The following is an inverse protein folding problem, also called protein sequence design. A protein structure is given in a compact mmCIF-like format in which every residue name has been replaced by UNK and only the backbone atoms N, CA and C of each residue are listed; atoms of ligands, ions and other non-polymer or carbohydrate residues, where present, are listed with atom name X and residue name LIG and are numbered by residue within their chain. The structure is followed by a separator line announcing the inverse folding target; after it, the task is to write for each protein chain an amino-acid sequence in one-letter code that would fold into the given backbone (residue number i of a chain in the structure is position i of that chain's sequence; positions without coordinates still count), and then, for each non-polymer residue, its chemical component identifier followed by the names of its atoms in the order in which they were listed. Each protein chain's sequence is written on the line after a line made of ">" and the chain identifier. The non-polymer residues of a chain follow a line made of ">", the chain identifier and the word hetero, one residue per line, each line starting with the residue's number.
data_IF_221683515694
#
_entry.id   IF_221683515694
#
_cell.length_a   1.000
_cell.length_b   1.000
_cell.length_c   1.000
_cell.angle_alpha   90.00
_cell.angle_beta   90.00
_cell.angle_gamma   90.00
#
_symmetry.space_group_name_H-M   'P 1'
#
loop_
_entity.id
_entity.type
_entity.pdbx_description
1 polymer ?
#
# COMPACT_ATOMS: atom_id res chain seq x y z
N UNK A 1 24.26 -60.77 -24.82
CA UNK A 1 26.04 -59.98 -24.52
C UNK A 1 25.62 -58.35 -25.36
N UNK A 2 25.75 -57.37 -24.27
CA UNK A 2 24.64 -55.95 -24.67
C UNK A 2 25.93 -55.03 -24.75
N UNK A 3 27.04 -54.43 -25.72
CA UNK A 3 27.78 -53.39 -25.49
C UNK A 3 26.66 -52.11 -25.20
N UNK A 4 27.25 -51.73 -23.99
CA UNK A 4 26.69 -50.22 -23.68
C UNK A 4 28.21 -49.01 -23.84
N UNK A 5 27.72 -47.95 -24.84
CA UNK A 5 28.66 -47.27 -25.66
C UNK A 5 28.56 -46.38 -24.31
N UNK A 6 29.64 -45.83 -23.88
CA UNK A 6 29.58 -44.70 -22.76
C UNK A 6 29.99 -43.13 -24.06
N UNK A 7 28.77 -41.96 -24.03
CA UNK A 7 29.32 -41.14 -24.84
C UNK A 7 29.33 -39.84 -23.55
N UNK A 8 30.57 -39.12 -23.55
CA UNK A 8 31.04 -37.72 -22.54
C UNK A 8 30.24 -36.69 -23.37
N UNK A 9 29.00 -36.28 -22.91
CA UNK A 9 28.44 -34.89 -23.54
C UNK A 9 28.94 -33.96 -22.48
N UNK A 10 30.25 -33.07 -22.28
CA UNK A 10 30.28 -31.91 -22.19
C UNK A 10 29.52 -30.83 -22.29
N UNK A 11 28.41 -31.09 -21.96
CA UNK A 11 27.72 -29.52 -21.51
C UNK A 11 27.77 -28.66 -21.08
N UNK A 12 28.81 -27.45 -21.67
CA UNK A 12 28.72 -26.24 -21.35
C UNK A 12 27.87 -25.35 -21.34
N UNK A 13 26.86 -25.31 -19.72
CA UNK A 13 26.10 -23.96 -19.47
C UNK A 13 26.52 -23.29 -19.20
N UNK A 14 26.20 -22.00 -20.61
CA UNK A 14 26.37 -20.83 -20.30
C UNK A 14 25.02 -20.18 -19.60
N UNK A 15 25.46 -19.95 -18.76
CA UNK A 15 24.72 -18.78 -17.91
C UNK A 15 24.70 -17.40 -18.39
N UNK A 16 23.77 -17.27 -19.23
CA UNK A 16 23.02 -15.94 -19.43
C UNK A 16 22.38 -14.95 -18.61
N UNK A 17 23.78 -14.74 -18.17
CA UNK A 17 22.95 -13.09 -16.85
C UNK A 17 22.10 -12.32 -17.86
N UNK A 18 20.97 -12.77 -17.55
CA UNK A 18 20.06 -11.63 -17.83
C UNK A 18 20.38 -10.16 -16.39
N UNK A 19 21.24 -9.37 -16.95
CA UNK A 19 21.66 -8.31 -16.31
C UNK A 19 19.85 -8.37 -16.08
N UNK A 20 19.61 -7.55 -14.83
CA UNK A 20 17.99 -6.73 -14.45
C UNK A 20 19.04 -5.57 -14.68
N UNK A 21 18.76 -4.71 -15.99
CA UNK A 21 18.59 -3.37 -16.15
C UNK A 21 18.32 -2.77 -14.50
N UNK A 22 18.87 -1.86 -14.12
CA UNK A 22 18.28 -0.75 -13.15
C UNK A 22 16.95 0.34 -14.08
N UNK A 23 15.92 -0.36 -12.59
CA UNK A 23 14.77 0.52 -13.40
C UNK A 23 15.30 1.87 -13.99
N UNK A 24 15.23 2.49 -15.02
CA UNK A 24 15.52 3.43 -15.46
C UNK A 24 15.27 4.75 -14.75
N UNK A 25 15.80 5.80 -14.86
CA UNK A 25 15.24 6.95 -13.78
C UNK A 25 14.40 7.49 -14.10
N UNK A 26 12.99 7.64 -13.39
CA UNK A 26 11.45 8.06 -14.15
C UNK A 26 11.92 9.51 -14.39
N UNK A 27 13.03 9.93 -13.75
CA UNK A 27 12.76 11.39 -14.04
C UNK A 27 13.88 11.94 -15.58
N UNK A 28 14.46 10.95 -15.76
CA UNK A 28 15.49 10.87 -17.12
C UNK A 28 13.88 10.71 -18.36
N UNK A 29 13.16 9.31 -17.55
CA UNK A 29 12.85 9.01 -18.80
C UNK A 29 11.31 10.11 -19.15
N UNK A 30 10.90 10.49 -17.99
CA UNK A 30 10.28 11.89 -18.24
C UNK A 30 10.86 13.00 -19.20
N UNK A 31 12.02 13.02 -18.82
CA UNK A 31 13.03 14.09 -19.78
C UNK A 31 12.69 13.86 -20.72
N UNK A 32 13.35 12.70 -21.23
CA UNK A 32 13.58 12.31 -23.03
C UNK A 32 12.04 12.71 -23.42
N UNK A 33 10.89 11.92 -22.87
CA UNK A 33 9.83 11.76 -23.52
C UNK A 33 9.55 13.54 -23.99
N UNK A 34 9.88 14.10 -22.97
CA UNK A 34 9.41 15.65 -23.30
C UNK A 34 10.57 16.35 -24.30
N UNK A 35 11.60 15.72 -24.36
CA UNK A 35 12.48 16.37 -25.50
C UNK A 35 11.67 15.68 -26.87
N UNK A 36 11.24 14.28 -27.14
CA UNK A 36 10.83 14.14 -28.34
C UNK A 36 9.72 14.80 -28.14
N UNK A 37 8.63 14.93 -27.68
CA UNK A 37 7.51 15.86 -27.82
C UNK A 37 8.17 17.25 -28.58
N UNK A 38 8.69 17.84 -27.59
CA UNK A 38 9.33 18.94 -28.21
C UNK A 38 10.00 19.38 -29.57
N UNK A 39 10.64 17.94 -30.01
CA UNK A 39 11.14 17.83 -31.41
C UNK A 39 10.26 17.50 -32.51
N UNK A 40 9.15 17.00 -32.47
CA UNK A 40 7.95 16.53 -32.76
C UNK A 40 7.61 17.83 -33.58
N UNK A 41 7.03 18.90 -32.44
CA UNK A 41 6.41 19.85 -33.08
C UNK A 41 7.09 21.12 -33.55
N UNK A 42 8.88 20.94 -33.09
CA UNK A 42 9.23 21.49 -33.94
C UNK A 42 9.60 21.42 -35.33
N UNK A 43 9.16 20.05 -35.86
CA UNK A 43 9.06 19.30 -37.10
C UNK A 43 7.50 19.52 -37.49
N UNK A 44 6.62 20.44 -37.01
CA UNK A 44 5.72 20.64 -37.67
C UNK A 44 4.62 19.52 -37.42
N UNK A 45 4.77 18.79 -36.58
CA UNK A 45 3.79 17.40 -36.13
C UNK A 45 2.69 18.16 -35.67
N UNK A 46 1.21 17.84 -36.17
CA UNK A 46 0.29 18.16 -35.57
C UNK A 46 0.15 17.61 -34.14
N UNK A 47 -0.35 18.27 -33.17
CA UNK A 47 -0.54 18.09 -31.53
C UNK A 47 -1.28 17.14 -31.03
N UNK A 48 -2.29 16.47 -31.56
CA UNK A 48 -2.87 14.93 -31.27
C UNK A 48 -1.68 13.93 -31.49
N UNK A 49 -1.39 14.37 -33.32
CA UNK A 49 -0.17 13.09 -33.40
C UNK A 49 0.63 13.32 -32.54
N UNK A 50 1.47 14.02 -32.22
CA UNK A 50 2.52 14.15 -31.15
C UNK A 50 2.28 13.53 -29.74
N UNK A 51 1.52 14.20 -29.05
CA UNK A 51 0.64 12.98 -28.18
C UNK A 51 0.20 12.14 -28.25
N UNK A 52 -0.25 11.83 -29.25
CA UNK A 52 -0.39 10.11 -29.60
C UNK A 52 1.16 9.33 -29.44
N UNK A 53 2.01 10.19 -29.76
CA UNK A 53 3.38 9.24 -29.96
C UNK A 53 4.64 9.50 -28.57
N UNK A 54 3.89 10.49 -27.92
CA UNK A 54 4.50 10.64 -26.35
C UNK A 54 3.81 9.62 -25.96
N UNK A 55 2.52 9.73 -25.80
CA UNK A 55 1.68 8.04 -25.10
C UNK A 55 2.43 6.77 -25.20
N UNK A 56 2.66 6.42 -26.50
CA UNK A 56 3.69 5.40 -26.86
C UNK A 56 4.85 5.57 -26.63
N UNK A 57 5.25 6.00 -26.09
CA UNK A 57 6.59 6.54 -25.53
C UNK A 57 6.71 5.99 -23.66
N UNK A 58 5.85 6.86 -23.60
CA UNK A 58 5.64 6.51 -22.09
C UNK A 58 4.99 4.85 -21.73
N UNK A 59 4.18 4.57 -22.68
CA UNK A 59 3.76 3.15 -22.50
C UNK A 59 4.96 1.62 -22.71
N UNK A 60 5.86 2.69 -23.69
CA UNK A 60 6.49 1.59 -23.80
C UNK A 60 8.32 1.65 -22.81
N UNK A 61 7.56 2.85 -22.03
CA UNK A 61 8.97 2.66 -20.97
C UNK A 61 7.92 2.49 -19.57
N UNK A 62 6.71 1.76 -19.87
CA UNK A 62 6.18 1.00 -18.39
C UNK A 62 5.60 2.23 -17.48
N UNK A 63 5.13 3.18 -18.28
CA UNK A 63 4.11 4.09 -17.18
C UNK A 63 2.72 4.19 -17.30
N UNK A 64 2.17 4.66 -16.33
CA UNK A 64 0.76 5.10 -16.76
C UNK A 64 0.34 5.98 -17.40
N UNK A 65 -0.33 6.00 -18.41
CA UNK A 65 -0.54 7.44 -19.41
C UNK A 65 -1.88 7.55 -19.76
N UNK A 66 -2.74 8.39 -19.05
CA UNK A 66 -4.16 8.62 -19.05
C UNK A 66 -4.04 10.22 -20.19
N UNK A 67 -4.99 10.12 -21.02
CA UNK A 67 -5.43 10.79 -21.98
C UNK A 67 -6.53 11.53 -22.33
N UNK A 68 -6.83 13.07 -21.74
CA UNK A 68 -8.39 13.53 -22.01
C UNK A 68 -8.16 14.91 -23.03
N UNK A 69 -8.84 14.64 -24.33
CA UNK A 69 -8.73 15.42 -25.53
C UNK A 69 -7.60 16.00 -25.49
N UNK A 70 -7.11 16.98 -25.12
CA UNK A 70 -5.34 17.63 -25.19
C UNK A 70 -4.47 17.34 -23.79
N UNK A 71 -4.83 16.54 -23.36
CA UNK A 71 -4.61 16.97 -22.07
C UNK A 71 -3.48 15.27 -21.53
N UNK A 72 -2.40 15.38 -21.35
CA UNK A 72 -1.66 13.89 -20.67
C UNK A 72 -1.46 13.91 -19.51
N UNK A 73 -2.05 12.76 -18.82
CA UNK A 73 -1.37 13.06 -17.50
C UNK A 73 -0.40 11.37 -17.78
N UNK A 74 1.18 11.56 -17.02
CA UNK A 74 1.79 10.42 -16.86
C UNK A 74 2.26 10.03 -15.49
N UNK A 75 1.97 9.03 -15.24
CA UNK A 75 2.24 8.72 -13.68
C UNK A 75 3.46 7.08 -13.57
N UNK A 76 4.67 7.65 -13.36
CA UNK A 76 5.66 6.31 -13.05
C UNK A 76 5.57 5.55 -12.03
N UNK A 77 5.90 4.45 -12.05
CA UNK A 77 6.14 4.11 -10.39
C UNK A 77 6.43 4.89 -9.81
N UNK A 78 6.12 4.60 -8.21
CA UNK A 78 6.45 5.59 -6.75
C UNK A 78 5.42 6.85 -7.25
N UNK A 79 4.09 7.07 -7.74
CA UNK A 79 3.59 8.11 -7.67
C UNK A 79 3.67 9.72 -8.07
N UNK A 80 5.23 9.65 -8.85
CA UNK A 80 5.25 10.69 -10.01
C UNK A 80 4.50 11.30 -10.90
N UNK A 81 3.64 12.14 -11.38
CA UNK A 81 2.90 12.71 -12.43
C UNK A 81 3.52 14.00 -12.74
N UNK A 82 3.00 13.88 -14.23
CA UNK A 82 3.71 15.14 -14.95
C UNK A 82 1.94 15.37 -15.54
N UNK A 83 1.11 16.55 -15.68
CA UNK A 83 0.42 16.63 -16.17
C UNK A 83 1.14 17.67 -17.40
N UNK A 84 0.16 17.14 -18.57
CA UNK A 84 0.80 18.28 -19.99
C UNK A 84 -0.42 18.60 -20.58
N UNK A 85 -0.98 19.91 -20.03
CA UNK A 85 -1.91 20.55 -20.97
C UNK A 85 -1.78 20.85 -22.17
N UNK A 86 -2.56 20.97 -22.94
CA UNK A 86 -3.50 20.92 -24.34
C UNK A 86 -3.04 22.07 -24.57
N UNK A 87 -2.80 23.07 -25.96
CA UNK A 87 -2.45 24.15 -26.75
C UNK A 87 -3.51 25.44 -25.35
N UNK A 88 -2.64 26.83 -25.55
CA UNK A 88 -3.53 28.01 -25.09
C UNK A 88 -4.85 28.12 -25.64
N UNK A 89 -5.39 27.66 -26.47
CA UNK A 89 -6.30 28.37 -27.75
C UNK A 89 -7.59 28.20 -26.73
N UNK A 90 -8.22 27.22 -25.84
CA UNK A 90 -9.08 26.55 -24.73
C UNK A 90 -8.95 27.92 -23.71
N UNK A 91 -8.15 28.64 -23.55
CA UNK A 91 -8.01 29.60 -22.24
C UNK A 91 -8.50 30.59 -22.92
N UNK A 92 -10.06 30.54 -23.70
CA UNK A 92 -10.41 31.83 -23.98
C UNK A 92 -10.49 33.01 -22.43
N UNK A 93 -10.01 33.67 -23.12
CA UNK A 93 -10.13 35.55 -21.70
C UNK A 93 -9.87 34.70 -20.60
N UNK A 94 -8.39 34.92 -19.74
CA UNK A 94 -8.63 34.67 -18.04
C UNK A 94 -9.36 35.84 -17.48
N UNK A 95 -10.50 36.16 -17.49
CA UNK A 95 -11.23 36.84 -15.77
C UNK A 95 -10.58 36.01 -15.52
N UNK A 96 -9.83 36.79 -14.16
CA UNK A 96 -9.18 36.43 -12.92
C UNK A 96 -10.22 35.91 -11.85
N UNK A 97 -11.04 34.62 -12.43
CA UNK A 97 -11.92 33.91 -11.48
C UNK A 97 -11.00 32.84 -11.02
N UNK A 98 -10.05 33.30 -9.54
CA UNK A 98 -9.87 32.02 -8.91
C UNK A 98 -10.83 30.75 -8.85
N UNK A 99 -10.71 29.93 -9.46
CA UNK A 99 -11.14 28.39 -9.07
C UNK A 99 -10.85 28.03 -7.87
N UNK A 100 -11.49 28.24 -6.72
CA UNK A 100 -10.93 27.65 -5.53
C UNK A 100 -10.72 25.92 -5.52
N UNK A 101 -10.43 25.67 -6.37
CA UNK A 101 -9.44 24.34 -5.62
C UNK A 101 -9.32 24.81 -4.40
N UNK A 102 -9.99 24.43 -3.35
CA UNK A 102 -9.44 24.67 -1.84
C UNK A 102 -8.04 24.10 -2.10
N UNK A 103 -7.13 25.05 -1.56
CA UNK A 103 -6.13 24.04 -1.07
C UNK A 103 -5.93 23.15 -0.63
N UNK A 104 -4.93 21.94 -1.40
CA UNK A 104 -5.07 20.81 -0.61
C UNK A 104 -4.98 20.23 0.78
N UNK A 105 -5.53 20.15 1.86
CA UNK A 105 -5.52 20.67 2.84
C UNK A 105 -3.25 20.11 2.87
N UNK A 106 -2.81 21.63 3.66
CA UNK A 106 -1.27 21.82 3.69
C UNK A 106 -1.33 20.58 4.55
N UNK A 107 -0.48 19.40 3.66
CA UNK A 107 -0.29 18.46 4.58
C UNK A 107 1.43 19.21 5.49
N UNK A 108 1.58 19.24 6.53
CA UNK A 108 2.87 19.98 7.14
C UNK A 108 4.45 18.58 7.04
N UNK A 109 5.23 18.83 7.25
CA UNK A 109 6.48 18.08 7.25
C UNK A 109 6.03 17.18 8.21
N UNK A 110 6.48 16.05 9.23
CA UNK A 110 6.45 15.58 10.07
C UNK A 110 7.01 16.13 11.52
N UNK A 111 6.45 16.41 12.13
CA UNK A 111 6.34 16.94 13.48
C UNK A 111 6.50 16.35 15.05
N UNK A 112 5.48 15.03 14.63
CA UNK A 112 5.65 13.67 15.31
C UNK A 112 6.12 12.64 15.36
N UNK A 113 6.18 11.87 16.46
CA UNK A 113 6.83 10.51 15.79
C UNK A 113 6.40 9.42 17.20
N UNK A 114 6.51 8.28 16.92
CA UNK A 114 6.41 6.93 17.54
C UNK A 114 7.57 7.32 18.60
N UNK A 115 7.09 6.79 19.80
CA UNK A 115 7.91 7.27 21.32
C UNK A 115 8.59 5.60 21.65
N UNK A 116 8.16 4.47 20.48
CA UNK A 116 9.52 3.31 20.25
C UNK A 116 9.74 3.55 18.90
N UNK A 117 10.86 2.99 18.91
CA UNK A 117 11.49 2.07 18.05
C UNK A 117 11.36 0.73 17.80
N UNK A 118 9.95 0.19 17.52
CA UNK A 118 9.98 -0.98 17.63
C UNK A 118 8.76 -1.30 16.82
N UNK A 119 8.65 -1.89 15.73
CA UNK A 119 7.71 -2.66 15.09
C UNK A 119 7.16 -4.19 14.86
N UNK A 120 5.72 -3.95 14.64
CA UNK A 120 5.33 -5.39 13.94
C UNK A 120 4.87 -5.46 13.00
N UNK A 121 4.84 -6.10 12.22
CA UNK A 121 4.36 -6.85 10.88
C UNK A 121 3.88 -8.06 10.74
N UNK A 122 2.25 -8.10 10.71
CA UNK A 122 1.41 -8.95 10.93
C UNK A 122 0.93 -9.94 9.13
N UNK A 123 1.75 -10.54 9.13
CA UNK A 123 0.85 -11.53 7.46
C UNK A 123 -0.45 -12.66 7.93
N UNK A 124 -1.17 -12.57 8.56
CA UNK A 124 -2.24 -13.71 9.14
C UNK A 124 -2.38 -14.19 7.47
N UNK A 125 -2.57 -14.09 6.50
CA UNK A 125 -2.48 -15.30 5.33
C UNK A 125 -1.47 -15.27 3.98
N UNK A 126 -0.01 -15.04 4.43
CA UNK A 126 0.96 -15.12 4.04
C UNK A 126 0.49 -16.75 2.99
N UNK A 127 0.14 -17.40 3.18
CA UNK A 127 0.19 -18.89 2.70
C UNK A 127 -1.09 -18.43 1.34
N UNK A 128 -1.84 -17.90 1.34
CA UNK A 128 -2.83 -17.38 0.10
C UNK A 128 -2.25 -16.78 -0.94
N UNK A 129 -0.54 -16.78 -0.62
CA UNK A 129 -0.15 -15.63 -1.69
C UNK A 129 -0.03 -15.85 -2.67
N UNK A 130 0.81 -16.94 -3.33
CA UNK A 130 0.47 -17.40 -5.04
C UNK A 130 1.05 -16.35 -5.76
N UNK A 131 0.98 -15.74 -7.11
CA UNK A 131 1.22 -15.08 -7.74
C UNK A 131 1.52 -13.81 -7.95
N UNK A 132 -0.04 -13.49 -7.20
CA UNK A 132 -0.35 -11.98 -6.69
C UNK A 132 -0.28 -11.13 -5.50
N UNK A 133 0.71 -11.82 -4.81
CA UNK A 133 1.42 -11.69 -3.53
C UNK A 133 2.76 -10.60 -4.59
N UNK A 134 2.93 -9.39 -3.63
CA UNK A 134 4.44 -9.19 -3.44
C UNK A 134 5.12 -9.67 -2.99
N UNK A 135 6.18 -10.58 -2.81
CA UNK A 135 7.14 -11.78 -2.28
C UNK A 135 7.78 -11.07 -1.62
N UNK A 136 8.15 -9.87 -2.07
CA UNK A 136 9.41 -9.07 -1.09
C UNK A 136 9.05 -8.25 -0.36
N UNK A 137 7.54 -7.71 -0.15
CA UNK A 137 6.84 -6.55 0.71
C UNK A 137 7.56 -6.82 1.85
N UNK A 138 7.06 -7.73 2.84
CA UNK A 138 7.63 -7.79 3.96
C UNK A 138 8.57 -7.62 4.23
N UNK A 139 10.24 -7.85 3.06
CA UNK A 139 11.50 -7.29 3.46
C UNK A 139 11.80 -6.20 2.93
N UNK A 140 11.02 -5.52 1.78
CA UNK A 140 11.42 -3.91 1.71
C UNK A 140 10.89 -3.45 2.81
N UNK A 141 9.25 -2.95 3.85
CA UNK A 141 9.07 -2.31 4.42
C UNK A 141 10.30 -2.52 6.20
N UNK A 142 10.42 -4.13 5.63
CA UNK A 142 11.56 -4.41 6.93
C UNK A 142 12.80 -3.32 6.96
N UNK A 143 13.57 -3.84 5.72
CA UNK A 143 14.72 -2.86 5.54
C UNK A 143 14.02 -1.44 5.69
N UNK A 144 13.27 -1.05 5.07
CA UNK A 144 13.27 0.34 5.52
C UNK A 144 12.87 1.01 6.87
N UNK A 145 12.32 0.38 7.69
CA UNK A 145 11.85 0.54 8.95
C UNK A 145 13.37 0.10 10.30
N UNK A 146 13.87 -0.38 9.01
CA UNK A 146 15.26 -0.76 10.42
C UNK A 146 16.14 0.36 9.42
N UNK A 147 16.35 0.69 8.24
CA UNK A 147 17.43 2.00 7.91
C UNK A 147 16.44 3.48 8.88
N UNK A 148 14.86 3.15 9.08
CA UNK A 148 14.87 4.32 10.22
C UNK A 148 15.07 4.35 11.68
N UNK A 149 15.54 3.10 11.69
CA UNK A 149 15.94 2.64 13.37
C UNK A 149 14.99 1.90 14.04
N UNK A 150 14.01 1.45 13.48
CA UNK A 150 12.82 0.49 14.08
C UNK A 150 13.85 -1.00 14.11
N UNK A 151 13.68 -1.58 15.42
CA UNK A 151 13.46 -2.97 15.48
C UNK A 151 12.33 -3.58 15.18
N UNK A 152 12.31 -4.74 14.38
CA UNK A 152 11.12 -5.39 13.43
C UNK A 152 10.78 -7.00 13.80
N UNK A 153 9.58 -7.19 14.54
CA UNK A 153 9.09 -8.44 14.28
C UNK A 153 7.99 -8.61 13.69
N UNK A 154 8.16 -10.55 12.88
CA UNK A 154 7.34 -10.30 12.06
C UNK A 154 6.72 -11.62 12.36
N UNK A 155 5.63 -11.63 12.50
CA UNK A 155 4.21 -12.84 12.33
C UNK A 155 4.02 -13.43 11.28
N UNK A 156 3.28 -14.70 10.67
CA UNK A 156 2.43 -15.13 9.77
C UNK A 156 1.83 -16.10 9.70
N UNK A 157 0.76 -16.15 9.16
CA UNK A 157 -0.10 -17.55 8.97
C UNK A 157 -0.69 -17.90 10.64
N UNK A 158 -0.63 -18.96 11.12
CA UNK A 158 -1.19 -19.14 12.28
C UNK A 158 -0.29 -18.69 13.79
N UNK A 159 0.78 -17.73 13.52
CA UNK A 159 1.26 -17.21 14.86
C UNK A 159 0.33 -16.09 14.60
N UNK A 160 -0.45 -15.45 14.02
CA UNK A 160 -1.19 -14.23 13.85
C UNK A 160 -2.26 -14.67 14.74
N UNK A 161 -1.88 -14.90 16.31
CA UNK A 161 -3.52 -15.40 17.50
C UNK A 161 -4.43 -13.92 17.23
N UNK A 162 -4.82 -14.63 17.68
CA UNK A 162 -5.97 -13.32 19.18
C UNK A 162 -5.07 -13.47 19.86
N UNK A 163 -4.63 -14.41 21.00
CA UNK A 163 -3.87 -13.75 22.26
C UNK A 163 -2.35 -13.20 21.81
N UNK A 164 -1.67 -12.82 20.41
CA UNK A 164 -0.83 -12.13 20.18
C UNK A 164 -1.41 -10.49 20.03
N UNK A 165 -2.61 -10.56 19.17
CA UNK A 165 -3.01 -8.95 19.35
C UNK A 165 -3.41 -8.73 20.54
N UNK A 166 -4.03 -9.42 21.23
CA UNK A 166 -4.04 -8.67 23.13
C UNK A 166 -2.99 -8.03 23.34
N UNK A 167 -1.64 -8.72 23.13
CA UNK A 167 -0.64 -8.39 24.33
C UNK A 167 1.12 -7.83 23.62
N UNK A 168 0.84 -7.87 22.25
CA UNK A 168 1.89 -7.63 21.35
C UNK A 168 2.31 -6.07 20.23
N UNK A 169 1.21 -5.95 20.30
CA UNK A 169 0.64 -4.47 19.30
C UNK A 169 1.29 -3.48 19.99
N UNK A 170 1.75 -3.24 20.94
CA UNK A 170 2.42 -1.73 21.95
C UNK A 170 3.68 -1.84 21.33
N UNK A 171 3.55 -1.30 20.26
CA UNK A 171 4.89 -0.76 19.11
C UNK A 171 4.65 0.61 18.81
N UNK A 172 5.84 1.44 18.24
CA UNK A 172 5.84 2.42 17.38
C UNK A 172 4.62 2.08 16.09
N UNK A 173 5.06 1.26 15.70
CA UNK A 173 4.22 0.57 14.39
C UNK A 173 4.07 -0.78 14.19
N UNK A 174 2.55 -0.48 14.12
CA UNK A 174 1.57 -1.82 13.87
C UNK A 174 1.17 -1.96 12.19
N UNK A 175 1.96 -2.91 11.71
CA UNK A 175 1.56 -2.86 10.02
C UNK A 175 0.79 -4.43 9.92
N UNK A 176 -0.18 -4.43 10.00
CA UNK A 176 -1.09 -5.98 9.54
C UNK A 176 -1.71 -6.28 7.58
N UNK A 177 -1.20 -7.05 7.32
CA UNK A 177 -1.78 -7.16 6.23
C UNK A 177 -2.51 -8.47 5.96
N UNK A 178 -3.58 -8.69 5.56
CA UNK A 178 -4.42 -9.21 5.24
C UNK A 178 -6.03 -9.44 5.03
N UNK A 179 -6.93 -10.34 5.61
CA UNK A 179 -8.33 -9.74 5.37
C UNK A 179 -8.98 -8.48 6.18
N UNK A 180 -10.04 -8.25 5.70
CA UNK A 180 -10.57 -7.07 6.93
C UNK A 180 -12.22 -7.21 6.03
N UNK A 181 -12.77 -6.57 6.78
CA UNK A 181 -14.55 -6.44 6.17
C UNK A 181 -15.19 -5.20 7.02
N UNK A 182 -16.52 -4.92 6.87
CA UNK A 182 -17.11 -4.47 7.48
C UNK A 182 -18.39 -5.32 8.18
N UNK A 183 -18.46 -5.54 9.37
CA UNK A 183 -19.78 -6.17 9.68
C UNK A 183 -21.13 -5.44 9.64
N UNK A 184 -21.63 -5.32 8.91
CA UNK A 184 -23.26 -4.87 8.57
C UNK A 184 -24.10 -4.61 9.66
N UNK A 185 -23.87 -5.55 10.54
CA UNK A 185 -24.66 -5.86 11.77
C UNK A 185 -24.90 -5.10 13.18
N UNK A 186 -23.46 -4.70 12.84
CA UNK A 186 -22.45 -4.02 14.60
C UNK A 186 -22.25 -3.10 13.85
N UNK A 187 -21.98 -2.61 12.74
CA UNK A 187 -21.42 -1.01 12.04
C UNK A 187 -19.65 -1.20 12.33
N UNK A 188 -19.40 -2.14 12.55
CA UNK A 188 -17.79 -2.45 12.95
C UNK A 188 -16.94 -2.69 11.63
N UNK A 189 -15.70 -2.33 11.11
CA UNK A 189 -14.76 -2.90 10.57
C UNK A 189 -14.12 -3.85 11.06
N UNK A 190 -13.78 -4.81 10.75
CA UNK A 190 -13.18 -5.83 11.56
C UNK A 190 -12.05 -6.87 10.29
N UNK A 191 -11.28 -6.97 11.75
CA UNK A 191 -10.13 -7.92 10.89
C UNK A 191 -9.81 -9.25 11.07
N UNK A 192 -9.12 -9.89 10.31
CA UNK A 192 -8.94 -11.46 10.57
C UNK A 192 -7.53 -11.35 11.26
N UNK A 193 -7.68 -12.64 12.00
CA UNK A 193 -6.28 -12.73 12.36
C UNK A 193 -5.88 -14.64 11.38
N UNK A 194 -4.82 -14.82 11.53
CA UNK A 194 -4.80 -15.84 10.85
C UNK A 194 -4.89 -17.26 11.56
N UNK A 195 -5.33 -17.01 12.75
CA UNK A 195 -6.02 -18.20 14.20
C UNK A 195 -7.21 -18.62 13.33
N UNK A 196 -7.40 -20.30 13.15
CA UNK A 196 -9.11 -21.11 13.03
C UNK A 196 -9.48 -20.55 13.61
N UNK A 197 -11.12 -20.59 13.84
CA UNK A 197 -11.87 -20.47 14.75
C UNK A 197 -12.12 -21.59 15.71
N UNK A 198 -12.13 -21.28 16.92
CA UNK A 198 -12.90 -22.89 18.05
C UNK A 198 -13.90 -22.14 19.04
N UNK A 199 -14.85 -22.88 19.30
CA UNK A 199 -16.37 -22.32 20.13
C UNK A 199 -15.34 -22.55 22.00
N UNK A 200 -14.39 -23.01 21.61
CA UNK A 200 -13.54 -22.66 23.53
C UNK A 200 -12.52 -21.96 23.47
N UNK A 201 -12.01 -21.25 22.97
CA UNK A 201 -11.16 -20.21 22.43
C UNK A 201 -11.89 -18.64 22.72
N UNK A 202 -11.24 -17.69 23.52
CA UNK A 202 -11.90 -16.82 23.78
C UNK A 202 -12.87 -16.45 23.69
N UNK A 203 -13.52 -17.23 24.94
CA UNK A 203 -14.94 -17.58 25.15
C UNK A 203 -15.69 -15.90 25.97
N UNK A 204 -14.56 -15.33 26.45
CA UNK A 204 -14.98 -13.94 27.45
C UNK A 204 -15.18 -12.91 25.99
N UNK A 205 -14.36 -12.70 25.53
CA UNK A 205 -14.33 -11.94 24.15
C UNK A 205 -15.43 -12.30 22.98
N UNK A 206 -15.08 -13.31 22.57
CA UNK A 206 -16.76 -13.84 21.72
C UNK A 206 -18.00 -13.32 22.86
N UNK A 207 -17.99 -13.65 23.72
CA UNK A 207 -19.37 -13.00 24.58
C UNK A 207 -19.41 -11.62 24.41
N UNK A 208 -18.81 -10.86 24.43
CA UNK A 208 -18.25 -9.34 24.23
C UNK A 208 -18.47 -8.39 22.99
N UNK A 209 -18.16 -9.90 21.82
CA UNK A 209 -18.34 -9.38 20.43
C UNK A 209 -17.18 -8.77 20.04
N UNK A 210 -15.55 -8.80 20.79
CA UNK A 210 -14.53 -8.59 20.37
C UNK A 210 -14.28 -9.21 19.63
N UNK A 211 -14.02 -11.00 19.79
CA UNK A 211 -13.70 -11.65 18.35
C UNK A 211 -15.04 -12.32 17.84
N UNK A 212 -15.34 -12.46 16.70
CA UNK A 212 -16.34 -12.92 15.94
C UNK A 212 -15.91 -13.98 15.29
N UNK A 213 -16.45 -14.85 14.41
CA UNK A 213 -16.20 -15.36 13.30
C UNK A 213 -16.68 -15.32 12.32
N UNK A 214 -15.55 -15.03 11.37
CA UNK A 214 -15.90 -14.96 9.95
C UNK A 214 -15.16 -16.02 8.98
N UNK A 215 -15.56 -15.89 7.87
CA UNK A 215 -15.40 -16.55 6.72
C UNK A 215 -14.88 -16.42 5.56
N UNK A 216 -13.76 -16.87 5.07
CA UNK A 216 -12.91 -16.24 3.93
C UNK A 216 -12.60 -17.64 2.99
N UNK A 217 -13.24 -17.19 1.87
CA UNK A 217 -13.33 -18.08 0.12
C UNK A 217 -11.83 -18.38 -0.35
N UNK A 218 -11.44 -18.83 0.00
CA UNK A 218 -10.42 -19.56 -1.17
C UNK A 218 -10.07 -20.91 -1.97
N UNK A 219 -9.55 -21.21 -3.23
CA UNK A 219 -10.61 -22.04 -4.46
C UNK A 219 -11.39 -22.26 -4.11
N UNK A 220 -12.29 -21.98 -3.76
CA UNK A 220 -14.03 -23.09 -3.63
C UNK A 220 -14.12 -23.09 -2.45
N UNK A 221 -13.31 -23.55 -1.42
CA UNK A 221 -13.42 -23.93 0.10
C UNK A 221 -13.48 -22.30 0.94
N UNK A 222 -14.14 -22.76 1.87
CA UNK A 222 -14.67 -21.94 2.94
C UNK A 222 -13.55 -22.40 3.93
N UNK A 223 -12.89 -21.17 5.08
CA UNK A 223 -11.87 -21.12 6.12
C UNK A 223 -12.61 -20.47 6.67
N UNK A 224 -12.74 -20.42 7.87
CA UNK A 224 -13.42 -19.82 9.44
C UNK A 224 -11.75 -19.49 10.16
N UNK A 225 -11.93 -18.32 11.03
CA UNK A 225 -11.11 -17.90 11.63
C UNK A 225 -11.49 -16.62 12.72
N UNK A 226 -10.33 -16.59 13.29
CA UNK A 226 -11.05 -15.85 14.70
C UNK A 226 -10.68 -14.08 13.63
N UNK A 227 -11.97 -13.10 14.26
CA UNK A 227 -11.67 -11.65 13.61
C UNK A 227 -11.81 -10.92 14.78
N UNK A 228 -11.01 -9.91 15.01
CA UNK A 228 -11.19 -8.96 15.91
C UNK A 228 -12.24 -7.78 15.47
N UNK A 229 -12.58 -7.11 16.29
CA UNK A 229 -13.74 -6.18 16.29
C UNK A 229 -13.03 -4.83 16.87
N UNK A 230 -13.22 -3.55 16.83
CA UNK A 230 -12.34 -2.04 17.44
C UNK A 230 -12.42 -2.82 19.10
N UNK A 231 -13.86 -3.32 19.60
CA UNK A 231 -13.81 -3.49 21.13
C UNK A 231 -12.65 -4.70 21.94
N UNK A 232 -11.92 -5.29 20.84
CA UNK A 232 -10.46 -6.32 21.46
C UNK A 232 -9.68 -4.65 21.67
N UNK A 233 -9.47 -3.84 20.64
CA UNK A 233 -9.08 -3.35 20.61
C UNK A 233 -8.48 -1.80 21.80
N UNK A 234 -9.74 -1.48 22.06
CA UNK A 234 -10.18 -0.33 23.04
C UNK A 234 -9.48 -1.28 24.66
N UNK A 235 -10.72 -2.58 24.79
CA UNK A 235 -9.92 -3.23 26.01
C UNK A 235 -8.71 -3.77 26.15
N UNK A 236 -8.00 -4.08 25.41
CA UNK A 236 -6.68 -4.53 25.46
C UNK A 236 -5.61 -3.35 25.63
N UNK A 237 -5.50 -2.47 24.53
CA UNK A 237 -4.60 -1.08 24.71
C UNK A 237 -5.02 0.29 25.12
N UNK A 238 -4.68 1.09 25.95
CA UNK A 238 -4.54 2.14 26.43
C UNK A 238 -3.27 3.37 26.47
N UNK A 239 -2.34 2.88 26.12
CA UNK A 239 -0.86 3.50 25.94
C UNK A 239 -0.18 3.37 24.97
N UNK A 240 -0.47 3.72 24.13
CA UNK A 240 0.46 3.00 22.51
C UNK A 240 1.35 4.36 22.02
N UNK A 241 2.46 3.72 21.67
CA UNK A 241 3.45 5.08 22.03
C UNK A 241 3.34 5.94 20.72
N UNK A 242 2.44 6.77 20.55
CA UNK A 242 1.88 7.72 19.11
C UNK A 242 2.06 6.93 18.30
N UNK A 243 1.81 5.86 18.39
CA UNK A 243 1.52 4.49 17.00
C UNK A 243 1.57 4.71 15.55
N UNK A 244 2.49 4.56 14.64
CA UNK A 244 1.16 4.35 13.34
C UNK A 244 0.74 3.14 13.15
N UNK A 245 -0.42 3.09 12.88
CA UNK A 245 -1.08 1.65 12.67
C UNK A 245 -1.32 1.54 11.20
N UNK A 246 -0.93 0.96 10.70
CA UNK A 246 -1.10 0.85 8.85
C UNK A 246 -2.01 -0.68 9.29
N UNK A 247 -3.25 -0.48 8.09
CA UNK A 247 -3.84 -1.66 8.14
C UNK A 247 -4.57 -1.89 6.39
N UNK A 248 -3.19 -2.84 6.14
CA UNK A 248 -3.66 -3.60 4.54
C UNK A 248 -4.27 -4.57 4.34
N UNK A 249 -5.90 -3.39 4.33
CA UNK A 249 -6.85 -5.01 4.75
C UNK A 249 -8.03 -4.08 3.68
N UNK A 250 -9.15 -4.77 3.16
CA UNK A 250 -10.10 -4.56 2.71
C UNK A 250 -11.10 -3.99 3.61
N UNK A 251 -11.58 -2.83 3.55
CA UNK A 251 -12.58 -1.98 3.68
C UNK A 251 -11.72 -1.69 5.21
N UNK A 252 -10.39 -1.62 5.41
CA UNK A 252 -9.52 -1.31 7.41
C UNK A 252 -10.28 0.29 7.42
N UNK A 253 -10.46 1.00 6.53
CA UNK A 253 -10.98 2.20 6.95
C UNK A 253 -12.33 2.64 6.10
N UNK A 254 -13.23 1.65 6.09
CA UNK A 254 -14.32 2.22 5.15
C UNK A 254 -15.39 3.01 6.17
N UNK A 255 -15.27 3.03 7.84
CA UNK A 255 -16.03 3.89 8.55
C UNK A 255 -14.83 3.61 9.71
N UNK A 256 -14.67 5.09 10.34
CA UNK A 256 -14.21 5.33 11.67
C UNK A 256 -14.08 4.32 12.77
N UNK A 257 -14.80 3.10 13.29
CA UNK A 257 -14.91 2.48 14.53
C UNK A 257 -13.54 1.86 14.72
N UNK A 258 -12.67 1.15 13.66
CA UNK A 258 -11.53 0.96 13.92
C UNK A 258 -10.44 2.01 14.19
N UNK A 259 -10.35 2.54 12.98
CA UNK A 259 -9.55 4.09 13.67
C UNK A 259 -9.50 4.64 15.31
N UNK A 260 -10.87 4.72 15.08
CA UNK A 260 -11.29 5.23 16.95
C UNK A 260 -10.70 4.79 17.84
N UNK A 261 -10.97 3.46 17.83
CA UNK A 261 -10.47 2.43 19.04
C UNK A 261 -8.59 2.24 19.10
N UNK A 262 -8.54 2.59 18.08
CA UNK A 262 -6.52 2.48 17.57
C UNK A 262 -6.15 3.84 18.05
N UNK A 263 -7.24 5.00 17.76
CA UNK A 263 -6.57 6.75 18.50
C UNK A 263 -6.67 6.59 19.52
N UNK A 264 -8.28 5.90 20.14
CA UNK A 264 -8.17 5.94 21.36
C UNK A 264 -7.61 5.02 22.62
N UNK A 265 -6.78 4.05 22.20
CA UNK A 265 -5.49 3.26 22.48
C UNK A 265 -4.39 4.36 22.84
N UNK A 266 -4.22 5.38 21.83
CA UNK A 266 -2.86 6.31 21.98
C UNK A 266 -2.20 5.97 20.92
N UNK A 267 -2.77 5.61 19.65
CA UNK A 267 -2.19 5.55 18.23
C UNK A 267 -1.92 7.11 17.85
N UNK A 268 -0.99 7.44 17.19
CA UNK A 268 -0.87 8.69 16.96
C UNK A 268 -1.68 9.20 15.28
N UNK A 269 -1.55 8.19 14.14
CA UNK A 269 -2.14 7.97 13.15
C UNK A 269 -2.71 6.50 12.69
N UNK A 270 -3.80 6.40 11.92
CA UNK A 270 -4.47 5.07 11.57
C UNK A 270 -4.89 5.66 9.98
N UNK A 271 -4.12 4.50 9.48
CA UNK A 271 -4.12 4.20 7.80
C UNK A 271 -4.56 3.20 7.19
N UNK A 272 -5.49 3.03 6.43
CA UNK A 272 -6.41 2.17 5.80
C UNK A 272 -6.67 2.07 5.00
N UNK A 273 -7.79 1.33 3.97
CA UNK A 273 -8.61 1.68 3.13
C UNK A 273 -10.22 1.79 2.90
N UNK A 274 -10.16 2.38 2.22
CA UNK A 274 -11.85 2.80 2.44
C UNK A 274 -12.80 1.32 2.19
N UNK A 275 -12.55 0.80 0.75
CA UNK A 275 -13.02 -0.08 0.40
C UNK A 275 -12.07 -1.85 0.18
N UNK A 276 -12.21 -2.31 -0.76
CA UNK A 276 -12.11 -3.80 -1.21
C UNK A 276 -10.93 -2.91 -2.06
N UNK A 277 -9.79 -3.68 -1.79
CA UNK A 277 -8.21 -3.40 -2.47
C UNK A 277 -7.60 -4.35 -3.01
N UNK A 278 -6.92 -4.72 -4.28
CA UNK A 278 -6.70 -5.61 -5.06
C UNK A 278 -5.07 -5.79 -4.29
N UNK A 279 -4.66 -6.71 -3.83
CA UNK A 279 -3.74 -7.56 -2.91
C UNK A 279 -2.79 -6.99 -3.89
N UNK A 280 -1.85 -6.57 -4.98
CA UNK A 280 -0.85 -6.37 -6.13
C UNK A 280 -1.35 -4.70 -5.61
N UNK A 281 -2.46 -4.17 -6.22
CA UNK A 281 -2.04 -2.58 -5.69
C UNK A 281 -1.66 -1.89 -3.99
N UNK A 282 -2.86 -2.80 -3.32
CA UNK A 282 -1.97 -2.83 -1.76
C UNK A 282 -0.87 -2.73 -1.31
N UNK A 283 -0.34 -4.02 -1.82
CA UNK A 283 0.82 -4.44 -1.55
C UNK A 283 2.21 -3.31 -2.31
N UNK A 284 1.44 -2.94 -3.33
CA UNK A 284 2.63 -1.62 -3.86
C UNK A 284 2.72 0.01 -3.23
N UNK A 285 1.81 -0.08 -2.80
CA UNK A 285 1.47 1.39 -2.15
C UNK A 285 1.75 1.01 -0.88
N UNK A 286 1.51 0.16 -0.42
CA UNK A 286 2.62 -0.13 1.32
C UNK A 286 3.63 0.06 1.39
N UNK A 287 4.55 -1.02 0.33
CA UNK A 287 5.76 -0.90 0.05
C UNK A 287 5.88 0.51 -0.39
N UNK A 288 5.44 1.45 -1.01
CA UNK A 288 6.13 3.00 -1.49
C UNK A 288 5.98 3.94 -0.19
N UNK A 289 4.93 3.62 0.79
CA UNK A 289 4.53 4.59 1.47
C UNK A 289 5.44 4.44 2.84
N UNK A 290 5.94 2.81 2.85
CA UNK A 290 6.88 2.70 4.03
C UNK A 290 8.26 3.17 3.37
N UNK A 291 8.65 3.06 2.19
CA UNK A 291 9.76 4.18 1.95
C UNK A 291 9.45 5.37 2.06
N UNK A 292 8.51 5.80 1.48
CA UNK A 292 8.12 7.35 1.79
C UNK A 292 8.08 8.11 3.35
N UNK A 293 7.76 7.31 4.33
CA UNK A 293 7.43 7.77 5.61
C UNK A 293 8.89 7.50 6.61
N UNK A 294 9.54 6.59 5.71
CA UNK A 294 10.83 5.68 6.57
C UNK A 294 12.49 6.22 5.87
N UNK A 295 12.50 6.17 4.56
CA UNK A 295 13.40 7.10 3.77
C UNK A 295 13.27 8.76 3.37
N UNK A 296 12.12 8.93 2.80
CA UNK A 296 12.34 10.00 2.69
C UNK A 296 11.80 10.96 3.70
N UNK A 297 11.19 11.06 4.18
CA UNK A 297 11.09 11.47 5.74
C UNK A 297 9.63 12.38 5.59
N UNK A 298 8.29 11.91 4.90
CA UNK A 298 7.26 12.15 4.74
C UNK A 298 6.48 11.97 5.41
N UNK A 299 5.08 12.55 6.06
CA UNK A 299 4.05 12.45 7.05
C UNK A 299 3.46 11.67 6.47
N UNK A 300 2.39 11.47 7.24
CA UNK A 300 1.24 10.36 6.88
C UNK A 300 0.09 10.87 5.81
N UNK A 301 0.45 12.38 6.34
CA UNK A 301 -0.72 13.38 5.13
C UNK A 301 0.02 13.23 3.99
N UNK A 302 1.33 13.78 3.76
CA UNK A 302 1.95 13.51 2.58
C UNK A 302 1.93 12.36 1.45
N UNK A 303 2.26 11.39 2.57
CA UNK A 303 2.02 10.07 1.69
C UNK A 303 0.90 9.51 1.23
N UNK A 304 -0.46 9.93 2.07
CA UNK A 304 -1.65 10.02 1.80
C UNK A 304 -2.17 10.96 0.59
N UNK A 305 -2.01 12.16 0.22
CA UNK A 305 -1.95 12.79 -0.50
C UNK A 305 -1.40 12.52 -1.76
N UNK A 306 -0.33 11.46 -1.95
CA UNK A 306 -0.25 10.73 -2.91
C UNK A 306 -1.37 10.23 -3.91
N UNK A 307 -2.08 10.15 -3.37
CA UNK A 307 -3.74 9.65 -3.77
C UNK A 307 -3.82 8.23 -3.96
N UNK A 308 -3.37 7.32 -3.35
CA UNK A 308 -3.11 5.62 -4.02
C UNK A 308 -4.47 5.00 -3.60
N UNK A 309 -4.85 4.52 -5.01
CA UNK A 309 -6.60 4.03 -5.08
C UNK A 309 -6.50 2.56 -6.26
N UNK A 310 -7.46 1.91 -5.73
CA UNK A 310 -7.58 0.26 -6.54
C UNK A 310 -9.39 0.01 -6.47
N UNK A 311 -9.84 -0.35 -7.59
CA UNK A 311 -11.01 -0.36 -7.87
C UNK A 311 -11.87 0.46 -7.10
N UNK A 312 -11.82 2.11 -7.11
CA UNK A 312 -12.64 2.78 -6.41
C UNK A 312 -12.15 2.63 -4.99
N UNK A 313 -11.53 1.57 -4.25
CA UNK A 313 -11.12 2.21 -3.42
C UNK A 313 -9.94 3.39 -2.86
N UNK A 314 -9.60 4.19 -1.89
CA UNK A 314 -8.76 5.15 -1.78
C UNK A 314 -7.96 4.73 -0.52
N UNK A 315 -6.79 4.84 -0.69
CA UNK A 315 -6.16 4.88 0.92
C UNK A 315 -6.49 5.88 1.52
N UNK A 316 -6.62 5.89 2.88
CA UNK A 316 -6.88 7.08 4.11
C UNK A 316 -6.22 7.00 5.05
N UNK A 317 -6.10 8.23 5.91
CA UNK A 317 -6.08 8.01 7.35
C UNK A 317 -6.69 8.72 8.48
N UNK A 318 -6.87 8.38 9.79
CA UNK A 318 -6.99 9.02 10.76
C UNK A 318 -6.12 9.55 11.58
N UNK A 319 -6.57 10.62 12.78
CA UNK A 319 -5.75 11.10 13.65
C UNK A 319 -4.37 12.20 12.98
N UNK A 320 -3.26 12.11 13.68
CA UNK A 320 -1.68 13.28 13.35
C UNK A 320 -1.42 12.91 12.11
N UNK A 321 -1.94 13.93 11.00
CA UNK A 321 -1.26 13.66 9.86
C UNK A 321 -0.15 14.18 9.70
N UNK A 322 0.66 15.00 10.55
CA UNK A 322 1.90 15.07 10.49
C UNK A 322 2.32 14.11 11.62
N UNK A 323 2.53 12.97 11.88
CA UNK A 323 3.20 11.50 11.84
C UNK A 323 4.25 11.20 10.74
N UNK A 324 5.34 11.43 11.12
CA UNK A 324 6.52 10.42 10.46
C UNK A 324 6.93 9.10 11.24
N UNK A 325 8.02 8.29 10.39
CA UNK A 325 8.67 7.55 10.91
C UNK A 325 10.20 7.72 11.22
#
# INVERSE_FOLDING_TARGET
>A
MRKIYAGILTGILVFSFVSFAAAPDHTQVITEGLQHFNAWKAQGLEHGRALGLLKQFYLGAGMQVYLDNSDMAVIGYGGKSVLLLGEPDTLGSAESGTILFGKPPQCGSPDTWPTSSSAVLLDPFDWQGGVFHNPDLFDAIKSDLQSAGYSTTYYKNSQVTISLIETKLNKGVVFNRGHGGYDSSTGNVIICSGERWSDSKYQYEQSQGWVIRAWILHYGQYYDFFTYTPGLISNYYSNLPNSLIYMESCEGLKNSTMADAWLGAGAGAYMGWTKSVLVVDGDNAAEENFHDLCINGLSVCQVVAKGYSSVGAKLRYKGTGTLGL
#
